data_IF_833966906299
#
_entry.id   IF_833966906299
#
_cell.length_a   1.000
_cell.length_b   1.000
_cell.length_c   1.000
_cell.angle_alpha   90.00
_cell.angle_beta   90.00
_cell.angle_gamma   90.00
#
_symmetry.space_group_name_H-M   'P 1'
#
loop_
_entity.id
_entity.type
_entity.pdbx_description
1 polymer ?
#
# COMPACT_ATOMS: atom_id res chain seq x y z
N UNK A 1 4.15 -8.64 15.07
CA UNK A 1 4.62 -8.57 13.91
C UNK A 1 3.19 -8.89 12.58
N UNK A 2 3.87 -8.84 11.09
CA UNK A 2 4.08 -7.43 10.78
C UNK A 2 2.81 -6.69 9.85
N UNK A 3 2.81 -5.19 10.35
CA UNK A 3 2.21 -4.54 9.54
C UNK A 3 3.14 -4.17 8.68
N UNK A 4 2.15 -4.37 7.30
CA UNK A 4 2.96 -3.90 5.86
C UNK A 4 1.70 -3.43 4.76
N UNK A 5 2.37 -2.46 4.24
CA UNK A 5 1.93 -2.33 2.64
C UNK A 5 2.57 -1.07 1.60
N UNK A 6 3.26 -1.11 0.94
CA UNK A 6 2.64 -0.52 -0.56
C UNK A 6 3.34 -0.16 -1.80
N UNK A 7 2.93 -1.09 -3.29
CA UNK A 7 3.55 -0.05 -4.30
C UNK A 7 1.84 0.55 -4.85
N UNK A 8 1.81 1.80 -4.93
CA UNK A 8 0.44 2.48 -5.15
C UNK A 8 -0.03 2.04 -6.81
N UNK A 9 -0.92 1.10 -6.70
CA UNK A 9 -1.32 0.91 -7.82
C UNK A 9 -2.16 2.02 -8.91
N UNK A 10 -1.08 3.24 -9.70
CA UNK A 10 -1.39 4.72 -10.25
C UNK A 10 -1.79 4.09 -11.22
N UNK A 11 -2.58 4.53 -11.77
CA UNK A 11 -3.46 4.40 -13.41
C UNK A 11 -4.76 3.30 -13.07
N UNK A 12 -5.25 2.78 -12.12
CA UNK A 12 -6.08 1.58 -11.55
C UNK A 12 -7.35 2.08 -11.61
N UNK A 13 -7.63 1.87 -12.80
CA UNK A 13 -9.17 2.36 -13.07
C UNK A 13 -10.15 1.92 -11.87
N UNK A 14 -10.34 0.38 -11.77
CA UNK A 14 -10.75 0.02 -10.89
C UNK A 14 -10.65 0.12 -9.16
N UNK A 15 -9.70 1.40 -9.12
CA UNK A 15 -9.61 1.47 -7.70
C UNK A 15 -9.04 3.03 -7.56
N UNK A 16 -10.24 4.06 -7.97
CA UNK A 16 -10.29 5.37 -8.61
C UNK A 16 -9.41 6.18 -7.25
N UNK A 17 -9.87 5.83 -6.37
CA UNK A 17 -9.11 6.83 -5.08
C UNK A 17 -7.75 5.98 -4.65
N UNK A 18 -6.90 6.86 -3.93
CA UNK A 18 -5.39 6.05 -3.31
C UNK A 18 -5.79 5.06 -1.79
N UNK A 19 -7.12 5.79 -1.04
CA UNK A 19 -7.19 5.29 0.00
C UNK A 19 -7.95 3.69 -0.51
N UNK A 20 -8.74 3.42 -1.70
CA UNK A 20 -9.20 2.59 -2.35
C UNK A 20 -7.63 1.37 -2.52
N UNK A 21 -6.68 2.14 -3.60
CA UNK A 21 -5.26 1.20 -3.56
C UNK A 21 -4.47 0.83 -2.37
N UNK A 22 -4.73 1.79 -1.46
CA UNK A 22 -4.09 1.51 0.00
C UNK A 22 -4.79 -0.10 0.64
N UNK A 23 -5.99 0.20 0.88
CA UNK A 23 -6.93 -0.59 1.69
C UNK A 23 -6.89 -2.23 0.87
N UNK A 24 -7.58 -1.76 -0.29
CA UNK A 24 -6.69 -3.11 -1.27
C UNK A 24 -5.88 -3.91 -1.07
N UNK A 25 -4.72 -3.25 -1.37
CA UNK A 25 -3.50 -3.71 -1.30
C UNK A 25 -3.13 -4.36 -0.16
N UNK A 26 -3.62 -3.30 1.37
CA UNK A 26 -3.18 -4.10 2.08
C UNK A 26 -3.87 -5.52 2.72
N UNK A 27 -5.19 -5.67 2.29
CA UNK A 27 -5.92 -6.68 2.44
C UNK A 27 -5.24 -7.67 1.39
N UNK A 28 -5.17 -7.93 0.04
CA UNK A 28 -4.06 -8.65 -0.53
C UNK A 28 -2.88 -9.18 0.08
N UNK A 29 -2.12 -8.62 0.58
CA UNK A 29 -1.21 -8.99 1.49
C UNK A 29 -1.39 -9.65 2.70
N UNK A 30 -2.59 -9.18 3.44
CA UNK A 30 -2.62 -10.09 4.63
C UNK A 30 -3.27 -11.44 4.47
N UNK A 31 -4.02 -11.23 3.11
CA UNK A 31 -4.39 -12.89 2.54
C UNK A 31 -2.95 -13.72 1.98
N UNK A 32 -2.22 -13.46 1.17
CA UNK A 32 -1.30 -13.95 0.62
C UNK A 32 0.20 -14.24 1.98
N UNK A 33 0.26 -13.55 2.83
CA UNK A 33 0.76 -13.73 3.86
C UNK A 33 0.72 -15.20 4.47
N UNK A 34 -0.94 -15.70 4.58
CA UNK A 34 -1.57 -17.16 5.13
C UNK A 34 -1.97 -18.03 4.02
N UNK A 35 -1.16 -17.96 2.65
CA UNK A 35 -0.51 -19.05 1.68
C UNK A 35 0.93 -19.67 2.02
N UNK A 36 0.59 -20.86 2.13
CA UNK A 36 1.63 -21.64 2.62
C UNK A 36 3.14 -21.53 1.77
N UNK A 37 4.19 -21.33 2.28
CA UNK A 37 5.63 -21.15 1.32
C UNK A 37 5.95 -19.79 0.76
N UNK A 38 4.97 -19.12 0.80
CA UNK A 38 5.09 -17.71 0.19
C UNK A 38 6.32 -16.53 1.07
N UNK A 39 6.07 -17.08 2.50
CA UNK A 39 6.55 -16.82 3.04
C UNK A 39 7.51 -17.86 4.03
N UNK A 40 8.88 -17.79 4.35
CA UNK A 40 9.44 -18.90 5.61
C UNK A 40 9.79 -18.92 6.25
N UNK A 41 10.35 -19.68 7.32
CA UNK A 41 9.75 -19.42 8.99
C UNK A 41 10.99 -18.14 8.97
N UNK A 42 12.16 -17.73 8.58
CA UNK A 42 13.00 -16.92 8.55
C UNK A 42 11.89 -15.11 8.33
N UNK A 43 10.86 -15.42 7.91
CA UNK A 43 9.84 -14.54 6.79
C UNK A 43 10.59 -13.72 5.80
N UNK A 44 11.42 -14.48 5.04
CA UNK A 44 11.67 -14.38 3.55
C UNK A 44 10.69 -14.79 2.97
N UNK A 45 10.28 -13.70 1.95
CA UNK A 45 9.37 -13.64 0.60
C UNK A 45 9.95 -14.94 -0.58
N UNK A 46 9.15 -15.33 -1.25
CA UNK A 46 9.11 -16.23 -2.21
C UNK A 46 8.34 -15.85 -3.32
N UNK A 47 8.96 -15.06 -4.12
CA UNK A 47 8.34 -14.26 -5.50
C UNK A 47 7.71 -15.53 -6.35
N UNK A 48 8.67 -16.51 -6.26
CA UNK A 48 8.31 -17.44 -7.55
C UNK A 48 6.95 -18.27 -6.94
N UNK A 49 6.58 -18.99 -5.93
CA UNK A 49 5.64 -19.24 -5.07
C UNK A 49 4.00 -18.64 -5.37
N UNK A 50 4.54 -17.50 -4.85
CA UNK A 50 3.30 -16.42 -5.18
C UNK A 50 3.09 -16.34 -6.35
N UNK A 51 3.93 -16.28 -7.49
CA UNK A 51 3.19 -16.08 -9.17
C UNK A 51 2.65 -17.58 -9.42
N UNK A 52 3.14 -18.86 -9.14
CA UNK A 52 2.49 -19.76 -9.12
C UNK A 52 1.23 -19.93 -9.04
N UNK A 53 1.05 -19.38 -7.36
CA UNK A 53 -0.32 -19.49 -6.92
C UNK A 53 -1.26 -18.43 -7.88
N UNK A 54 -1.09 -17.44 -8.35
CA UNK A 54 -1.43 -16.63 -8.72
C UNK A 54 -1.87 -16.95 -10.25
N UNK A 55 -1.00 -17.79 -10.87
CA UNK A 55 -1.31 -18.47 -12.25
C UNK A 55 -2.52 -19.71 -11.85
N UNK A 56 -2.55 -20.14 -10.74
CA UNK A 56 -4.03 -21.17 -10.49
C UNK A 56 -5.29 -20.39 -10.31
N UNK A 57 -4.95 -19.15 -8.94
CA UNK A 57 -5.86 -18.61 -8.88
C UNK A 57 -5.92 -16.99 -9.26
N UNK A 58 -7.31 -16.43 -9.44
CA UNK A 58 -7.20 -15.17 -9.96
C UNK A 58 -7.81 -14.44 -8.26
N UNK A 59 -8.09 -14.85 -7.15
CA UNK A 59 -8.53 -14.57 -5.98
C UNK A 59 -8.12 -15.30 -4.79
N UNK A 60 -7.31 -15.04 -3.87
CA UNK A 60 -7.33 -15.12 -2.43
C UNK A 60 -8.08 -14.75 -1.37
N UNK A 61 -8.31 -16.42 -0.26
CA UNK A 61 -9.46 -16.10 0.39
C UNK A 61 -8.73 -14.70 1.56
N UNK A 62 -9.42 -13.84 1.85
CA UNK A 62 -9.18 -12.75 2.95
C UNK A 62 -8.94 -13.21 4.35
N UNK A 63 -7.87 -12.71 4.91
CA UNK A 63 -7.72 -13.11 5.94
C UNK A 63 -8.52 -12.00 6.69
N UNK A 64 -8.79 -12.69 7.90
CA UNK A 64 -9.73 -12.66 8.68
C UNK A 64 -9.91 -10.87 9.49
N UNK A 65 -10.20 -10.09 9.34
CA UNK A 65 -9.26 -8.63 9.90
C UNK A 65 -10.52 -7.95 10.16
N UNK A 66 -10.62 -7.18 11.07
CA UNK A 66 -11.60 -5.95 11.31
C UNK A 66 -11.15 -4.72 10.68
N UNK A 67 -12.31 -4.31 10.69
CA UNK A 67 -11.93 -2.47 10.11
C UNK A 67 -11.17 -1.59 11.08
N UNK A 68 -11.48 -2.16 12.38
CA UNK A 68 -10.79 -1.34 13.27
C UNK A 68 -9.26 -1.74 13.28
N UNK A 69 -8.90 -3.01 13.03
CA UNK A 69 -7.47 -2.90 12.82
C UNK A 69 -6.44 -2.63 11.37
N UNK A 70 -7.80 -2.71 10.74
CA UNK A 70 -6.99 -1.78 9.67
C UNK A 70 -6.60 -0.49 9.93
N UNK A 71 -8.00 -0.22 10.60
CA UNK A 71 -8.00 1.55 10.41
C UNK A 71 -6.78 1.58 11.59
N UNK A 72 -6.38 1.16 12.38
CA UNK A 72 -4.98 1.35 13.55
C UNK A 72 -3.86 1.48 12.36
N UNK A 73 -3.92 0.21 11.24
CA UNK A 73 -2.51 -0.52 11.10
C UNK A 73 -2.41 0.42 9.88
N UNK A 74 -3.34 1.07 9.48
CA UNK A 74 -3.05 2.03 8.26
C UNK A 74 -3.04 3.71 8.71
N UNK A 75 -3.27 4.03 9.90
CA UNK A 75 -3.49 5.00 10.01
C UNK A 75 -4.56 5.86 9.72
N UNK A 76 -5.63 5.31 9.27
CA UNK A 76 -6.82 5.77 8.37
C UNK A 76 -7.84 5.84 9.80
N UNK A 77 -9.10 6.66 9.23
CA UNK A 77 -9.78 7.01 10.40
C UNK A 77 -10.90 5.93 9.73
N UNK A 78 -11.43 5.13 10.77
CA UNK A 78 -12.88 3.55 10.52
C UNK A 78 -13.32 4.29 9.73
N UNK A 79 -13.93 5.24 9.43
CA UNK A 79 -15.12 5.49 8.87
C UNK A 79 -14.56 5.99 6.91
N UNK A 80 -13.38 6.12 6.47
CA UNK A 80 -12.53 5.78 5.56
C UNK A 80 -12.46 4.69 5.24
N UNK A 81 -11.86 3.66 6.45
CA UNK A 81 -11.67 2.35 5.84
C UNK A 81 -13.10 1.52 5.65
N UNK A 82 -14.40 2.08 6.51
CA UNK A 82 -15.51 1.43 5.98
C UNK A 82 -15.97 1.45 5.16
N UNK A 83 -15.95 2.90 4.72
CA UNK A 83 -16.39 3.38 3.61
C UNK A 83 -15.42 2.43 1.65
N UNK A 84 -14.25 2.27 2.44
CA UNK A 84 -13.79 1.89 1.21
C UNK A 84 -13.76 0.32 1.36
N UNK A 85 -14.18 -0.34 2.10
CA UNK A 85 -13.84 -1.82 2.50
C UNK A 85 -15.85 -2.22 1.42
N UNK A 86 -16.80 -0.98 1.66
CA UNK A 86 -17.82 -1.03 0.88
C UNK A 86 -17.55 -0.81 -0.62
N UNK A 87 -16.80 0.06 -0.78
CA UNK A 87 -16.74 0.09 -2.27
C UNK A 87 -16.05 -1.05 -3.07
N UNK A 88 -15.31 -1.64 -2.21
CA UNK A 88 -14.24 -2.92 -2.78
C UNK A 88 -15.13 -4.15 -2.88
N UNK A 89 -15.82 -4.43 -2.46
CA UNK A 89 -17.82 -5.34 -2.21
C UNK A 89 -18.19 -4.95 -3.05
N UNK A 90 -18.83 -3.64 -3.69
CA UNK A 90 -19.08 -3.32 -4.23
C UNK A 90 -18.82 -2.93 -5.87
N UNK A 91 -17.73 -3.08 -6.23
CA UNK A 91 -16.82 -3.46 -7.46
C UNK A 91 -16.56 -4.91 -7.57
N UNK A 92 -17.07 -5.86 -6.88
CA UNK A 92 -16.84 -7.45 -6.94
C UNK A 92 -14.75 -7.71 -6.86
N UNK A 93 -14.71 -6.83 -6.48
CA UNK A 93 -13.40 -6.75 -6.02
C UNK A 93 -12.94 -7.87 -4.58
N UNK A 94 -13.65 -7.51 -3.19
CA UNK A 94 -14.16 -8.45 -2.36
C UNK A 94 -15.47 -9.16 -2.50
N UNK A 95 -15.67 -10.40 -2.98
CA UNK A 95 -16.81 -11.35 -2.87
C UNK A 95 -17.51 -11.43 -1.52
N UNK A 96 -18.90 -12.44 -1.42
CA UNK A 96 -19.51 -12.47 -0.41
C UNK A 96 -18.96 -13.36 0.55
N UNK A 97 -18.06 -14.06 0.17
CA UNK A 97 -17.06 -15.40 0.58
C UNK A 97 -15.73 -14.92 1.03
N UNK A 98 -15.79 -13.90 1.54
CA UNK A 98 -14.63 -12.88 1.84
C UNK A 98 -13.69 -13.43 0.81
N UNK A 99 -13.45 -13.83 -0.95
CA UNK A 99 -12.34 -13.58 -1.33
C UNK A 99 -11.85 -12.17 -1.84
N UNK A 100 -10.51 -12.14 -2.25
CA UNK A 100 -10.21 -10.92 -2.77
C UNK A 100 -9.57 -11.07 -4.02
N UNK A 101 -9.61 -10.29 -4.92
CA UNK A 101 -9.98 -10.62 -6.57
C UNK A 101 -8.32 -10.14 -6.80
N UNK A 102 -7.54 -10.43 -7.40
CA UNK A 102 -6.07 -10.68 -7.16
C UNK A 102 -6.02 -9.81 -8.99
N UNK A 103 -6.07 -8.01 -8.82
CA UNK A 103 -5.62 -7.40 -9.87
C UNK A 103 -4.54 -7.84 -10.32
N UNK A 104 -4.49 -8.49 -11.90
CA UNK A 104 -3.70 -8.71 -12.59
C UNK A 104 -1.91 -7.65 -12.91
N UNK A 105 -2.38 -6.74 -12.26
CA UNK A 105 -1.43 -5.80 -11.97
C UNK A 105 -0.59 -5.56 -11.16
N UNK A 106 -0.85 -6.63 -9.92
CA UNK A 106 -0.40 -6.96 -8.87
C UNK A 106 1.38 -7.78 -9.30
N UNK A 107 0.74 -8.45 -10.09
CA UNK A 107 1.48 -9.51 -10.56
C UNK A 107 2.86 -9.16 -11.06
N UNK A 108 2.67 -8.07 -11.17
CA UNK A 108 3.92 -7.15 -11.74
C UNK A 108 4.64 -5.63 -11.23
N UNK A 109 4.05 -5.53 -9.94
CA UNK A 109 4.65 -4.34 -8.85
C UNK A 109 5.33 -4.85 -7.98
N UNK A 110 6.67 -3.90 -8.16
CA UNK A 110 7.01 -3.46 -7.03
C UNK A 110 7.06 -3.79 -5.27
N UNK A 111 5.50 -4.27 -5.48
CA UNK A 111 4.68 -4.26 -3.73
C UNK A 111 5.42 -4.83 -3.26
N UNK A 112 5.58 -5.60 -3.05
CA UNK A 112 6.52 -6.95 -1.79
C UNK A 112 7.50 -6.35 -1.45
N UNK A 113 8.44 -5.92 -1.92
CA UNK A 113 9.68 -5.00 -2.33
C UNK A 113 10.42 -4.10 -1.20
N UNK A 114 8.83 -2.89 -1.05
CA UNK A 114 9.72 -1.85 -0.14
C UNK A 114 9.17 -2.37 1.40
N UNK A 115 8.81 -3.03 1.80
CA UNK A 115 8.72 -3.45 3.18
C UNK A 115 10.03 -4.28 3.87
N UNK A 116 9.92 -5.64 2.91
CA UNK A 116 10.71 -6.15 2.84
C UNK A 116 12.72 -5.74 3.31
N UNK A 117 12.56 -4.79 2.06
CA UNK A 117 14.07 -4.11 1.88
C UNK A 117 14.32 -2.51 2.90
N UNK A 118 13.01 -2.22 3.53
CA UNK A 118 13.16 -1.39 4.11
C UNK A 118 12.49 -0.52 5.53
N UNK A 119 11.65 -1.77 6.21
CA UNK A 119 11.34 -1.77 7.61
C UNK A 119 10.94 -0.87 7.82
N UNK A 120 9.79 -0.12 6.64
CA UNK A 120 8.90 1.33 7.29
C UNK A 120 7.74 0.27 7.67
N UNK A 121 7.12 1.25 8.47
CA UNK A 121 5.64 0.82 9.24
C UNK A 121 4.86 2.14 9.31
N UNK A 122 3.73 1.74 9.17
CA UNK A 122 2.64 2.68 9.50
C UNK A 122 2.32 3.90 8.58
N UNK A 123 2.32 5.18 9.04
CA UNK A 123 2.38 6.49 8.23
C UNK A 123 3.73 6.23 7.65
N UNK A 124 4.31 5.96 7.85
CA UNK A 124 5.93 6.18 7.07
C UNK A 124 5.59 5.50 5.72
N UNK A 125 5.50 3.83 5.64
CA UNK A 125 5.36 3.49 4.66
C UNK A 125 4.13 3.80 3.89
N UNK A 126 2.66 4.28 4.37
CA UNK A 126 1.81 4.54 3.75
C UNK A 126 2.44 5.65 2.51
N UNK A 127 3.22 6.84 3.00
CA UNK A 127 3.29 8.01 2.57
C UNK A 127 4.36 7.70 1.19
N UNK A 128 5.62 6.83 2.15
CA UNK A 128 6.80 6.67 1.12
C UNK A 128 5.79 5.76 0.25
N UNK A 129 5.04 4.97 -0.15
CA UNK A 129 4.57 3.81 -1.06
C UNK A 129 3.97 5.37 -2.19
N UNK A 130 3.02 5.79 -1.72
CA UNK A 130 2.55 6.88 -2.43
C UNK A 130 3.65 8.16 -3.03
N UNK A 131 4.27 8.66 -2.42
CA UNK A 131 5.31 9.06 -2.90
C UNK A 131 6.20 8.53 -4.15
N UNK A 132 6.45 7.18 -3.93
CA UNK A 132 7.35 6.10 -4.76
C UNK A 132 6.67 6.44 -6.30
N UNK A 133 5.33 5.61 -6.10
CA UNK A 133 4.28 5.38 -7.32
C UNK A 133 3.98 6.83 -7.78
N UNK A 134 4.07 7.87 -7.08
CA UNK A 134 3.39 9.52 -8.08
C UNK A 134 5.21 9.53 -8.44
N UNK A 135 6.39 9.15 -7.87
CA UNK A 135 7.04 9.72 -8.61
C UNK A 135 7.94 8.96 -9.76
N UNK A 136 7.32 7.18 -9.69
CA UNK A 136 7.70 6.71 -10.98
C UNK A 136 7.71 7.50 -12.43
N UNK A 137 6.43 8.36 -12.53
CA UNK A 137 6.24 8.66 -14.06
C UNK A 137 7.22 10.42 -13.85
N UNK A 138 7.77 10.57 -12.76
CA UNK A 138 8.46 11.71 -13.10
C UNK A 138 10.21 11.53 -12.33
N UNK A 139 10.50 9.94 -12.90
CA UNK A 139 12.02 9.68 -12.81
C UNK A 139 12.23 10.06 -10.98
N UNK A 140 11.73 9.49 -10.63
CA UNK A 140 12.18 9.70 -8.63
C UNK A 140 11.72 11.14 -8.22
N UNK A 141 11.23 12.05 -8.53
CA UNK A 141 11.25 13.71 -8.29
C UNK A 141 9.99 14.11 -8.70
N UNK A 142 9.21 14.35 -7.40
CA UNK A 142 8.05 15.37 -7.35
C UNK A 142 8.26 16.52 -6.77
N UNK A 143 7.72 17.45 -7.34
CA UNK A 143 6.98 18.51 -6.49
C UNK A 143 6.28 18.99 -5.39
N UNK A 144 6.22 18.98 -4.31
CA UNK A 144 5.16 19.35 -3.25
C UNK A 144 4.35 19.94 -3.29
N UNK A 145 3.30 20.01 -3.80
CA UNK A 145 1.96 20.11 -3.59
C UNK A 145 1.21 19.45 -2.42
N UNK A 146 2.21 20.22 -0.80
CA UNK A 146 1.32 19.17 0.02
C UNK A 146 -0.20 19.13 0.18
N UNK A 147 -0.91 20.12 -0.41
CA UNK A 147 -2.09 20.32 -0.07
C UNK A 147 -2.65 19.12 -0.35
N UNK A 148 -2.39 19.13 -2.12
CA UNK A 148 -3.47 17.96 -3.11
C UNK A 148 -2.96 16.95 -2.26
N UNK A 149 -1.71 16.21 -1.71
CA UNK A 149 -1.18 15.18 -1.34
C UNK A 149 -1.71 14.75 -0.37
N UNK A 150 -2.37 15.92 0.95
CA UNK A 150 -2.24 15.11 2.13
C UNK A 150 -3.97 15.24 1.97
N UNK A 151 -4.60 15.87 1.20
CA UNK A 151 -5.93 15.51 0.73
C UNK A 151 -6.45 14.02 -0.13
N UNK A 152 -5.46 13.99 -0.75
CA UNK A 152 -5.40 12.54 -1.39
C UNK A 152 -5.56 11.45 -0.25
N UNK A 153 -4.38 11.13 0.73
CA UNK A 153 -3.91 10.49 1.82
C UNK A 153 -4.99 10.47 2.85
N UNK A 154 -6.02 11.37 2.61
CA UNK A 154 -6.81 12.00 4.09
C UNK A 154 -6.18 12.27 5.12
N UNK A 155 -4.75 12.72 5.24
CA UNK A 155 -3.94 13.41 6.27
C UNK A 155 -3.94 14.83 6.39
N UNK A 156 -3.78 14.98 7.68
CA UNK A 156 -3.52 16.60 7.99
C UNK A 156 -2.58 17.10 7.45
N UNK A 157 -2.20 18.67 6.95
CA UNK A 157 -0.66 19.31 6.68
C UNK A 157 0.40 19.02 7.45
N UNK A 158 -0.04 18.82 9.15
CA UNK A 158 1.25 18.57 10.44
C UNK A 158 1.15 17.18 10.25
N UNK A 159 0.48 16.10 9.69
CA UNK A 159 0.84 14.73 10.17
C UNK A 159 1.62 14.32 8.90
N UNK A 160 1.67 14.74 7.34
CA UNK A 160 2.00 14.33 6.38
C UNK A 160 3.35 15.01 6.58
N UNK A 161 3.80 16.37 7.02
CA UNK A 161 5.04 17.21 6.91
C UNK A 161 6.07 15.98 8.69
N UNK A 162 5.24 16.22 9.18
CA UNK A 162 6.13 14.73 10.48
C UNK A 162 6.41 13.86 9.91
N UNK A 163 5.94 12.88 8.88
CA UNK A 163 6.13 11.59 8.00
C UNK A 163 7.33 11.74 7.29
N UNK A 164 7.27 13.11 6.34
CA UNK A 164 8.00 13.22 5.38
C UNK A 164 9.29 13.61 6.00
N UNK A 165 9.71 14.07 7.69
CA UNK A 165 10.87 14.40 8.44
C UNK A 165 11.19 13.34 8.43
N UNK A 166 10.36 12.02 8.48
CA UNK A 166 10.70 11.17 9.16
C UNK A 166 11.37 10.13 8.29
N UNK A 167 11.04 9.88 6.92
CA UNK A 167 11.54 9.69 6.05
C UNK A 167 12.59 9.84 5.40
N UNK A 168 13.09 11.48 5.67
CA UNK A 168 14.01 11.72 5.39
C UNK A 168 15.50 11.67 6.33
N UNK A 169 15.06 11.30 7.67
CA UNK A 169 15.95 10.71 8.62
C UNK A 169 16.45 9.69 8.14
N UNK A 170 15.24 8.71 7.84
CA UNK A 170 15.81 6.89 7.18
C UNK A 170 16.26 7.03 5.93
N UNK A 171 16.31 8.43 5.53
CA UNK A 171 17.20 8.39 4.22
C UNK A 171 16.54 8.17 2.89
N UNK A 172 15.10 7.70 2.90
CA UNK A 172 13.90 7.67 1.85
C UNK A 172 14.01 8.25 0.65
N UNK A 173 14.01 9.45 1.45
CA UNK A 173 13.79 11.01 0.76
C UNK A 173 14.54 12.14 1.04
N UNK A 174 14.62 12.88 0.12
CA UNK A 174 15.68 14.20 0.11
C UNK A 174 14.71 15.67 -0.21
N UNK A 175 14.77 16.34 0.35
CA UNK A 175 14.53 17.57 -0.66
C UNK A 175 15.54 18.07 -1.19
N UNK A 176 15.03 18.71 -2.11
CA UNK A 176 16.10 19.68 -2.59
C UNK A 176 15.64 21.08 -2.51
N UNK A 177 16.58 21.83 -3.19
CA UNK A 177 16.98 23.07 -2.76
C UNK A 177 15.49 24.11 -3.82
N UNK A 178 14.98 23.26 -4.61
CA UNK A 178 13.81 23.81 -4.82
C UNK A 178 12.30 23.16 -3.65
N UNK A 179 12.96 22.98 -2.96
CA UNK A 179 11.76 21.71 -2.44
C UNK A 179 10.87 20.70 -3.01
N UNK A 180 11.26 19.97 -4.03
CA UNK A 180 11.12 18.84 -4.99
C UNK A 180 11.44 17.94 -4.18
N UNK A 181 11.13 16.62 -3.79
CA UNK A 181 11.21 15.70 -2.89
C UNK A 181 12.08 14.27 -3.63
N UNK A 182 13.18 14.18 -3.82
CA UNK A 182 13.71 13.48 -4.58
C UNK A 182 13.72 11.75 -3.77
N UNK A 183 12.87 11.01 -3.87
CA UNK A 183 12.70 9.50 -3.71
C UNK A 183 13.73 8.45 -4.06
N UNK A 184 14.59 7.91 -3.09
CA UNK A 184 15.36 6.86 -3.44
C UNK A 184 15.11 5.43 -3.58
#
# INVERSE_FOLDING_TARGET
MNVIFYTCLFGNKNLPEINDKIIYSYLVYKSISEIESVFDYEGSFNQETLMEYFDEYNYSTLYEISPYKIAKDLSLSINTVKARLRYLIHSNILDCDNNIYILPKIKNSTYFKLEMETGLKGNDLVVYSFLLGKAERFHGKITTYNGIQCKELGMSKKNYEKVLCSLSQKGFIYRDKNNALLIN
#
